data_IF_764840450238
#
_entry.id   IF_764840450238
#
_cell.length_a   1.000
_cell.length_b   1.000
_cell.length_c   1.000
_cell.angle_alpha   90.00
_cell.angle_beta   90.00
_cell.angle_gamma   90.00
#
_symmetry.space_group_name_H-M   'P 1'
#
loop_
_entity.id
_entity.type
_entity.pdbx_description
1 polymer ?
#
# COMPACT_ATOMS: atom_id res chain seq x y z
N UNK A 1 10.96 -7.19 3.62
CA UNK A 1 12.59 -8.16 2.89
C UNK A 1 11.67 -8.38 1.52
N UNK A 2 12.91 -8.29 0.68
CA UNK A 2 12.54 -9.20 -0.80
C UNK A 2 13.10 -10.81 -0.92
N UNK A 3 11.72 -11.55 -1.41
CA UNK A 3 12.12 -13.26 -0.99
C UNK A 3 11.17 -13.27 -2.18
N UNK A 4 11.65 -14.32 -2.96
CA UNK A 4 11.16 -14.92 -4.61
C UNK A 4 10.38 -14.18 -5.33
N UNK A 5 10.89 -12.56 -5.33
CA UNK A 5 10.44 -11.86 -6.46
C UNK A 5 9.06 -11.14 -5.92
N UNK A 6 9.09 -11.14 -4.44
CA UNK A 6 7.96 -10.50 -3.30
C UNK A 6 8.61 -9.76 -2.42
N UNK A 7 8.06 -8.75 -2.28
CA UNK A 7 7.88 -7.83 -0.65
C UNK A 7 7.50 -8.25 0.39
N UNK A 8 7.29 -8.82 1.21
CA UNK A 8 7.41 -8.96 2.57
C UNK A 8 7.69 -8.31 3.87
N UNK A 9 6.14 -6.99 4.44
CA UNK A 9 6.05 -6.60 5.43
C UNK A 9 6.24 -7.24 6.81
N UNK A 10 6.94 -7.02 8.03
CA UNK A 10 6.57 -7.61 9.69
C UNK A 10 6.15 -6.30 10.09
N UNK A 11 5.47 -6.72 11.36
CA UNK A 11 5.16 -5.52 12.67
C UNK A 11 6.58 -5.63 12.72
N UNK A 12 6.82 -4.52 13.89
CA UNK A 12 8.00 -4.58 14.46
C UNK A 12 7.29 -5.07 15.98
N UNK A 13 7.98 -5.52 17.08
CA UNK A 13 7.75 -6.33 18.09
C UNK A 13 6.96 -5.42 19.16
N UNK A 14 7.60 -4.70 19.36
CA UNK A 14 7.88 -3.36 20.30
C UNK A 14 6.42 -2.71 20.34
N UNK A 15 5.39 -2.56 19.02
CA UNK A 15 4.69 -1.55 18.79
C UNK A 15 3.51 -2.98 18.11
N UNK A 16 3.57 -4.09 18.09
CA UNK A 16 2.69 -4.80 17.61
C UNK A 16 1.42 -4.97 18.22
N UNK A 17 0.47 -4.87 17.21
CA UNK A 17 -1.64 -4.40 17.24
C UNK A 17 -1.31 -3.60 17.96
N UNK A 18 -0.78 -2.14 18.21
CA UNK A 18 -1.01 -0.79 18.63
C UNK A 18 -0.72 -0.15 17.19
N UNK A 19 -2.41 1.03 17.64
CA UNK A 19 -2.23 1.98 16.46
C UNK A 19 -1.98 3.31 17.22
N UNK A 20 -1.45 4.55 16.67
CA UNK A 20 -2.25 5.96 17.42
C UNK A 20 -3.14 6.24 16.74
N UNK A 21 -4.24 6.74 17.92
CA UNK A 21 -5.40 7.38 17.30
C UNK A 21 -5.55 8.68 17.38
N UNK A 22 -4.90 9.74 16.75
CA UNK A 22 -4.65 11.09 17.11
C UNK A 22 -5.89 11.62 17.98
N UNK A 23 -5.72 12.52 19.25
CA UNK A 23 -7.19 13.29 19.98
C UNK A 23 -7.36 12.02 21.00
N UNK A 24 -7.04 10.98 20.96
CA UNK A 24 -7.90 9.64 21.93
C UNK A 24 -6.67 8.46 22.00
N UNK A 25 -5.36 8.76 21.65
CA UNK A 25 -3.99 8.10 21.95
C UNK A 25 -3.75 6.78 21.61
N UNK A 26 -3.17 5.98 22.42
CA UNK A 26 -2.78 4.42 21.29
C UNK A 26 -3.55 3.40 21.95
N UNK A 27 -4.42 2.44 20.91
CA UNK A 27 -5.37 1.77 21.26
C UNK A 27 -4.92 0.27 20.40
N UNK A 28 -5.48 -0.64 21.00
CA UNK A 28 -4.96 -2.36 20.65
C UNK A 28 -5.72 -2.48 19.67
N UNK A 29 -5.70 -3.36 18.41
CA UNK A 29 -6.32 -3.92 17.36
C UNK A 29 -5.72 -5.40 17.09
N UNK A 30 -6.57 -6.09 16.40
CA UNK A 30 -6.04 -7.44 15.26
C UNK A 30 -4.92 -6.99 14.58
N UNK A 31 -3.97 -7.73 14.43
CA UNK A 31 -2.71 -7.56 13.80
C UNK A 31 -2.36 -8.66 12.65
N UNK A 32 -2.35 -8.48 11.68
CA UNK A 32 -1.22 -9.63 10.96
C UNK A 32 0.26 -9.04 11.13
N UNK A 33 1.10 -10.50 11.25
CA UNK A 33 2.25 -10.41 11.79
C UNK A 33 3.39 -10.05 10.66
N UNK A 34 2.96 -10.36 9.35
CA UNK A 34 3.71 -10.05 8.11
C UNK A 34 2.34 -10.36 7.39
N UNK A 35 2.80 -9.73 5.87
CA UNK A 35 1.59 -9.87 4.88
C UNK A 35 3.23 -9.20 3.47
N UNK A 36 2.20 -9.74 2.53
CA UNK A 36 3.09 -9.22 0.90
C UNK A 36 3.03 -7.81 0.57
N UNK A 37 3.38 -6.96 0.25
CA UNK A 37 2.94 -5.84 -0.30
C UNK A 37 2.93 -5.77 -1.86
N UNK A 38 1.19 -5.52 -1.97
CA UNK A 38 1.17 -5.65 -3.13
C UNK A 38 0.86 -4.03 -4.08
N UNK A 39 0.84 -3.03 -3.34
CA UNK A 39 1.12 -1.98 -3.49
C UNK A 39 1.09 -0.87 -3.07
N UNK A 40 2.09 -0.28 -3.53
CA UNK A 40 2.85 1.17 -3.23
C UNK A 40 1.75 2.52 -3.04
N UNK A 41 1.21 3.18 -2.33
CA UNK A 41 0.86 4.19 -2.14
C UNK A 41 1.19 5.08 -1.76
N UNK A 42 1.88 6.54 -2.31
CA UNK A 42 2.61 7.76 -2.14
C UNK A 42 1.17 8.99 -2.10
N UNK A 43 1.43 9.79 -0.81
CA UNK A 43 -0.10 10.92 -0.23
C UNK A 43 0.77 11.98 -0.63
N UNK A 44 0.61 12.47 -1.39
CA UNK A 44 1.11 13.62 -2.32
C UNK A 44 -0.14 15.13 -1.45
N UNK A 45 0.50 16.18 -1.20
CA UNK A 45 -0.35 17.58 -1.59
C UNK A 45 -0.96 17.86 -2.84
N UNK A 46 -0.48 17.63 -3.86
CA UNK A 46 -0.98 18.03 -4.75
C UNK A 46 -1.93 17.04 -5.52
N UNK A 47 -3.02 17.23 -6.31
CA UNK A 47 -3.24 16.11 -6.97
C UNK A 47 -2.62 16.07 -8.07
N UNK A 48 -2.47 14.01 -8.37
CA UNK A 48 -2.08 13.57 -9.27
C UNK A 48 -2.24 14.31 -10.52
N UNK A 49 -1.96 13.73 -11.71
CA UNK A 49 -2.24 13.77 -13.25
C UNK A 49 -3.55 12.58 -13.35
N UNK A 50 -4.66 13.40 -14.00
CA UNK A 50 -5.66 12.97 -14.33
C UNK A 50 -5.54 11.47 -15.18
N UNK A 51 -4.59 11.34 -16.06
CA UNK A 51 -4.13 10.10 -17.02
C UNK A 51 -2.31 10.38 -16.30
N UNK A 52 -1.86 9.53 -15.06
CA UNK A 52 -0.31 9.21 -15.08
C UNK A 52 0.29 8.65 -16.44
N UNK A 53 1.86 8.75 -16.65
CA UNK A 53 2.23 8.03 -17.49
C UNK A 53 2.65 6.56 -16.99
N UNK A 54 3.29 5.71 -17.77
CA UNK A 54 2.98 4.59 -17.27
C UNK A 54 4.20 4.12 -16.55
N UNK A 55 5.59 4.79 -16.35
CA UNK A 55 6.82 4.54 -15.81
C UNK A 55 6.24 5.10 -14.46
N UNK A 56 5.20 6.22 -14.36
CA UNK A 56 4.36 6.37 -12.76
C UNK A 56 3.61 5.25 -12.33
N UNK A 57 3.35 4.02 -13.17
CA UNK A 57 2.56 3.36 -12.14
C UNK A 57 3.32 2.18 -11.65
N UNK A 58 4.23 2.37 -11.81
CA UNK A 58 5.47 1.17 -10.98
C UNK A 58 6.38 1.84 -10.29
N UNK A 59 6.80 0.93 -9.07
CA UNK A 59 8.07 1.63 -8.18
C UNK A 59 8.67 0.78 -7.98
N UNK A 60 9.95 0.65 -7.71
CA UNK A 60 10.95 -0.24 -7.11
C UNK A 60 11.42 -0.01 -5.26
N UNK A 61 10.96 -0.82 -4.73
CA UNK A 61 11.17 -1.27 -3.18
C UNK A 61 11.68 -2.52 -2.80
N UNK A 62 13.07 -2.11 -2.40
CA UNK A 62 13.94 -3.10 -2.13
C UNK A 62 14.15 -3.86 -3.25
N UNK A 63 14.41 -3.64 -4.41
CA UNK A 63 14.44 -4.53 -5.38
C UNK A 63 13.38 -5.31 -5.91
N UNK A 64 12.47 -4.74 -5.64
CA UNK A 64 11.26 -5.40 -6.17
C UNK A 64 9.74 -4.55 -6.63
N UNK A 65 10.02 -4.74 -8.10
CA UNK A 65 8.81 -3.58 -9.06
C UNK A 65 7.36 -4.42 -8.15
N UNK A 66 6.47 -3.16 -8.07
CA UNK A 66 5.11 -2.81 -7.36
C UNK A 66 4.33 -1.97 -8.13
N UNK A 67 3.15 -1.68 -8.41
CA UNK A 67 2.16 -0.93 -8.84
C UNK A 67 1.91 -0.01 -7.66
N UNK A 68 2.08 1.05 -8.61
CA UNK A 68 2.28 2.30 -7.58
C UNK A 68 0.89 3.68 -8.00
N UNK A 69 0.39 3.81 -6.85
CA UNK A 69 -0.87 4.49 -6.81
C UNK A 69 -0.18 5.58 -6.04
N UNK A 70 -0.31 7.40 -6.54
CA UNK A 70 -0.19 8.55 -6.60
C UNK A 70 -1.58 8.80 -5.50
N UNK A 71 -1.92 9.16 -4.17
CA UNK A 71 -3.06 10.11 -3.79
C UNK A 71 -2.68 11.29 -3.32
N UNK A 72 -4.12 11.99 -3.20
CA UNK A 72 -3.93 13.10 -3.11
C UNK A 72 -4.29 13.49 -1.60
N UNK A 73 -3.40 14.04 -0.34
CA UNK A 73 -3.80 14.36 0.87
C UNK A 73 -5.19 14.43 1.25
N UNK A 74 -5.93 15.35 0.20
CA UNK A 74 -7.36 15.97 0.38
C UNK A 74 -8.34 14.86 -0.28
N UNK A 75 -8.11 14.01 -0.75
CA UNK A 75 -9.19 13.03 -1.42
C UNK A 75 -10.07 12.10 -0.37
N UNK A 76 -11.20 12.89 -0.07
CA UNK A 76 -12.16 12.32 0.48
C UNK A 76 -12.99 10.56 -0.01
N UNK A 77 -11.92 9.97 -1.18
CA UNK A 77 -12.32 9.15 -1.60
C UNK A 77 -10.92 7.98 -1.53
N UNK A 78 -9.75 8.30 -0.89
CA UNK A 78 -8.27 7.86 -0.55
C UNK A 78 -8.39 6.12 -0.75
N UNK A 79 -9.37 5.98 0.82
CA UNK A 79 -9.58 4.48 0.80
C UNK A 79 -10.16 3.44 -0.02
N UNK A 80 -11.12 4.45 -0.79
CA UNK A 80 -11.70 3.47 -1.77
C UNK A 80 -11.00 3.50 -2.95
N UNK A 81 -10.12 4.39 -3.03
CA UNK A 81 -8.87 3.99 -4.40
C UNK A 81 -8.23 3.01 -4.08
N UNK A 82 -7.80 3.00 -3.30
CA UNK A 82 -6.39 2.12 -2.59
C UNK A 82 -7.29 0.91 -2.84
N UNK A 83 -8.17 0.68 -1.74
CA UNK A 83 -9.54 -0.62 -2.46
C UNK A 83 -9.28 -0.91 -3.32
N UNK A 84 -9.94 -0.23 -4.59
CA UNK A 84 -10.45 -0.43 -6.18
C UNK A 84 -8.86 -0.77 -6.78
N UNK A 85 -7.70 -0.40 -6.28
CA UNK A 85 -6.71 -0.58 -7.12
C UNK A 85 -6.12 -2.71 -6.32
N UNK A 86 -5.69 -2.78 -5.32
CA UNK A 86 -6.07 -3.94 -4.74
C UNK A 86 -6.84 -4.93 -5.12
N UNK A 87 -8.07 -4.73 -5.62
CA UNK A 87 -9.27 -5.61 -5.84
C UNK A 87 -8.69 -5.85 -7.48
N UNK A 88 -8.18 -4.37 -8.34
CA UNK A 88 -7.88 -4.79 -9.70
C UNK A 88 -6.51 -5.49 -10.15
N UNK A 89 -5.58 -5.46 -8.78
CA UNK A 89 -4.15 -6.04 -9.22
C UNK A 89 -4.26 -7.73 -8.46
N UNK A 90 -5.20 -7.98 -7.78
CA UNK A 90 -5.81 -9.04 -7.23
C UNK A 90 -6.63 -10.56 -8.32
N UNK A 91 -7.71 -9.36 -9.19
CA UNK A 91 -7.65 -10.49 -10.58
C UNK A 91 -6.91 -10.13 -11.43
N UNK A 92 -6.17 -9.52 -12.06
CA UNK A 92 -4.39 -9.73 -13.12
C UNK A 92 -3.51 -10.89 -12.00
N UNK A 93 -3.82 -11.31 -10.86
CA UNK A 93 -2.74 -12.06 -10.38
C UNK A 93 -3.00 -13.78 -10.78
N UNK A 94 -4.38 -13.71 -11.47
CA UNK A 94 -5.35 -14.83 -11.56
C UNK A 94 -4.98 -15.46 -13.17
N UNK A 95 -4.33 -14.42 -13.89
CA UNK A 95 -4.17 -15.12 -15.05
C UNK A 95 -2.79 -15.71 -15.51
N UNK A 96 -2.07 -16.28 -14.70
CA UNK A 96 -0.77 -16.86 -15.07
C UNK A 96 -0.35 -18.31 -14.08
N UNK A 97 -1.59 -19.36 -14.44
CA UNK A 97 -0.97 -20.52 -14.36
C UNK A 97 -1.02 -21.94 -15.60
#
# INVERSE_FOLDING_TARGET
>A
EATGGRLVARTPRIIAGQIELRGWGIVALPHEAACVVALLVDIEDAPPPRMPEDEARFAELAGVRLPHLTLWREDPRAALRVRSALRAIAKSSCGSA
#
